data_IF_218637459388
#
_entry.id   IF_218637459388
#
_cell.length_a   1.000
_cell.length_b   1.000
_cell.length_c   1.000
_cell.angle_alpha   90.00
_cell.angle_beta   90.00
_cell.angle_gamma   90.00
#
_symmetry.space_group_name_H-M   'P 1'
#
loop_
_entity.id
_entity.type
_entity.pdbx_description
1 polymer ?
#
# COMPACT_ATOMS: atom_id res chain seq x y z
N UNK A 1 26.66 3.50 -16.94
CA UNK A 1 25.26 3.20 -15.77
C UNK A 1 25.31 4.19 -14.48
N UNK A 2 24.43 4.81 -14.21
CA UNK A 2 23.92 5.71 -13.43
C UNK A 2 24.60 5.24 -11.90
N UNK A 3 24.75 5.60 -11.06
CA UNK A 3 25.19 5.62 -9.68
C UNK A 3 23.77 4.55 -9.09
N UNK A 4 22.78 5.01 -8.89
CA UNK A 4 21.23 4.58 -8.53
C UNK A 4 21.38 3.36 -9.04
N UNK A 5 21.35 3.06 -10.39
CA UNK A 5 21.24 1.30 -10.74
C UNK A 5 22.13 0.69 -10.80
N UNK A 6 23.04 1.30 -10.07
CA UNK A 6 24.61 0.33 -9.62
C UNK A 6 24.21 -0.12 -8.12
N UNK A 7 23.72 0.94 -7.42
CA UNK A 7 23.41 0.27 -6.06
C UNK A 7 22.33 -0.44 -5.88
N UNK A 8 20.89 -0.28 -6.27
CA UNK A 8 19.98 -1.49 -6.56
C UNK A 8 20.80 -2.52 -7.18
N UNK A 9 21.65 -2.47 -7.75
CA UNK A 9 22.01 -4.02 -8.37
C UNK A 9 22.93 -4.05 -7.54
N UNK A 10 23.66 -3.99 -6.86
CA UNK A 10 24.38 -4.35 -5.40
C UNK A 10 23.67 -4.90 -4.38
N UNK A 11 22.08 -4.06 -3.95
CA UNK A 11 21.62 -4.64 -3.10
C UNK A 11 20.60 -6.27 -3.45
N UNK A 12 20.50 -6.01 -5.15
CA UNK A 12 19.89 -7.18 -5.37
C UNK A 12 21.10 -8.59 -5.24
N UNK A 13 22.19 -8.14 -5.51
CA UNK A 13 23.32 -9.78 -5.30
C UNK A 13 22.70 -10.53 -4.20
N UNK A 14 22.36 -12.24 -4.55
CA UNK A 14 22.91 -13.30 -3.06
C UNK A 14 23.64 -12.88 -2.29
N UNK A 15 24.92 -12.64 -2.99
CA UNK A 15 26.72 -11.75 -1.96
C UNK A 15 26.82 -11.15 -2.64
N UNK A 16 26.59 -9.62 -1.95
CA UNK A 16 27.16 -8.42 -2.43
C UNK A 16 28.96 -8.82 -2.39
N UNK A 17 29.79 -10.01 -1.87
CA UNK A 17 31.56 -10.18 -2.39
C UNK A 17 31.44 -10.21 -3.51
N UNK A 18 30.52 -10.96 -4.19
CA UNK A 18 30.94 -11.53 -5.63
C UNK A 18 30.24 -10.28 -6.61
N UNK A 19 30.67 -9.02 -6.83
CA UNK A 19 30.68 -8.72 -8.15
C UNK A 19 30.56 -8.60 -9.10
N UNK A 20 29.69 -9.24 -10.12
CA UNK A 20 29.54 -9.22 -11.86
C UNK A 20 30.69 -8.21 -11.96
N UNK A 21 31.57 -8.49 -13.25
CA UNK A 21 32.54 -7.68 -13.80
C UNK A 21 31.61 -6.45 -14.55
N UNK A 22 30.79 -6.35 -14.73
CA UNK A 22 29.99 -4.87 -15.01
C UNK A 22 29.96 -3.85 -14.70
N UNK A 23 29.23 -4.32 -13.41
CA UNK A 23 29.73 -3.32 -12.31
C UNK A 23 30.82 -3.09 -11.12
N UNK A 24 32.24 -4.07 -11.36
CA UNK A 24 33.87 -3.80 -11.10
C UNK A 24 33.78 -2.68 -11.66
N UNK A 25 33.89 -2.55 -13.07
CA UNK A 25 34.62 -1.33 -13.39
C UNK A 25 34.07 0.39 -13.32
N UNK A 26 32.67 0.15 -12.90
CA UNK A 26 31.87 1.32 -12.40
C UNK A 26 32.58 1.63 -10.64
N UNK A 27 32.04 0.49 -10.13
CA UNK A 27 32.63 0.59 -9.12
C UNK A 27 33.97 0.95 -8.01
N UNK A 28 35.06 0.71 -9.26
CA UNK A 28 36.28 0.90 -8.84
C UNK A 28 36.59 2.67 -9.69
N UNK A 29 35.45 3.44 -10.74
CA UNK A 29 35.34 4.23 -10.89
C UNK A 29 35.11 4.95 -9.94
N UNK A 30 34.07 5.12 -9.27
CA UNK A 30 33.29 5.93 -8.75
C UNK A 30 33.15 5.91 -7.06
N UNK A 31 33.94 6.89 -6.28
CA UNK A 31 34.16 6.76 -4.49
C UNK A 31 32.80 5.95 -3.65
N UNK A 32 31.81 7.08 -4.38
CA UNK A 32 30.12 6.62 -3.57
C UNK A 32 29.94 5.22 -3.79
N UNK A 33 30.19 4.73 -4.91
CA UNK A 33 29.78 3.51 -5.30
C UNK A 33 30.43 2.06 -4.78
N UNK A 34 32.11 2.62 -4.54
CA UNK A 34 32.90 2.00 -3.63
C UNK A 34 31.97 1.85 -2.23
N UNK A 35 32.09 2.79 -1.68
CA UNK A 35 31.79 3.04 -0.28
C UNK A 35 30.81 2.20 0.08
N UNK A 36 29.65 2.74 -0.99
CA UNK A 36 28.12 1.84 -0.76
C UNK A 36 28.03 -0.23 -0.29
N UNK A 37 29.07 -0.40 -1.78
CA UNK A 37 29.53 -1.60 -1.83
C UNK A 37 30.64 -2.33 -0.32
N UNK A 38 30.85 -1.54 -0.03
CA UNK A 38 31.99 -2.03 0.95
C UNK A 38 30.89 -2.24 2.18
N UNK A 39 29.85 -1.26 2.56
CA UNK A 39 28.85 -1.00 3.74
C UNK A 39 28.03 -2.61 3.01
N UNK A 40 27.76 -2.67 1.57
CA UNK A 40 26.71 -3.40 1.66
C UNK A 40 27.45 -4.96 2.27
N UNK A 41 28.71 -5.46 1.97
CA UNK A 41 29.74 -6.54 2.44
C UNK A 41 30.37 -6.74 3.85
N UNK A 42 30.27 -5.41 4.43
CA UNK A 42 30.44 -5.19 6.04
C UNK A 42 28.68 -5.80 6.75
N UNK A 43 27.29 -5.15 6.22
CA UNK A 43 26.62 -5.81 6.95
C UNK A 43 26.40 -7.13 6.29
N UNK A 44 26.52 -7.85 5.63
CA UNK A 44 26.53 -9.24 4.84
C UNK A 44 27.78 -10.14 6.01
N UNK A 45 28.66 -9.15 6.35
CA UNK A 45 29.53 -10.28 6.85
C UNK A 45 29.03 -10.16 8.46
N UNK A 46 28.16 -9.01 8.99
CA UNK A 46 27.44 -9.37 10.27
C UNK A 46 26.65 -10.31 10.40
N UNK A 47 25.83 -9.95 9.43
CA UNK A 47 24.43 -11.14 9.33
C UNK A 47 24.92 -11.90 9.56
N UNK A 48 26.27 -12.68 8.63
CA UNK A 48 26.11 -13.92 8.89
C UNK A 48 27.24 -14.34 10.12
N UNK A 49 27.46 -13.38 10.89
CA UNK A 49 28.06 -13.59 11.90
C UNK A 49 27.33 -13.91 13.34
N UNK A 50 26.22 -13.31 13.18
CA UNK A 50 24.70 -13.74 14.03
C UNK A 50 25.03 -14.79 14.63
N UNK A 51 24.91 -15.05 15.86
CA UNK A 51 24.77 -16.33 16.71
C UNK A 51 23.39 -17.00 15.81
N UNK A 52 23.26 -18.37 14.74
CA UNK A 52 22.07 -18.95 14.88
C UNK A 52 21.59 -19.76 16.43
N UNK A 53 20.64 -19.21 16.98
CA UNK A 53 19.95 -19.76 18.50
C UNK A 53 19.88 -21.85 17.71
N UNK A 54 20.76 -22.16 18.84
CA UNK A 54 20.75 -24.14 18.63
C UNK A 54 19.18 -24.00 18.04
N UNK A 55 19.11 -24.91 17.64
CA UNK A 55 17.19 -25.70 17.57
C UNK A 55 17.19 -26.36 18.62
N UNK A 56 15.52 -26.06 19.13
CA UNK A 56 15.00 -26.84 20.36
C UNK A 56 15.55 -28.30 20.13
N UNK A 57 16.11 -28.70 21.04
CA UNK A 57 15.99 -30.35 20.95
C UNK A 57 14.96 -30.97 20.66
N UNK A 58 15.18 -32.31 19.72
CA UNK A 58 13.77 -32.75 18.97
C UNK A 58 13.11 -32.29 17.79
N UNK A 59 13.34 -31.25 17.58
CA UNK A 59 12.25 -30.18 16.68
C UNK A 59 12.55 -30.35 15.44
N UNK A 60 14.00 -30.69 15.00
CA UNK A 60 14.51 -30.97 13.61
C UNK A 60 14.06 -32.65 13.54
N UNK A 61 13.92 -33.32 14.63
CA UNK A 61 13.79 -34.55 14.11
C UNK A 61 12.21 -34.78 13.85
N UNK A 62 11.53 -33.73 14.91
CA UNK A 62 9.81 -34.10 14.78
C UNK A 62 9.25 -33.58 13.56
N UNK A 63 10.34 -32.43 12.94
CA UNK A 63 10.05 -31.72 11.48
C UNK A 63 10.18 -32.51 10.67
N UNK A 64 11.14 -33.02 10.35
CA UNK A 64 11.33 -34.42 9.33
C UNK A 64 10.41 -35.68 9.54
N UNK A 65 10.02 -35.84 11.08
CA UNK A 65 9.04 -37.09 10.84
C UNK A 65 7.62 -37.04 10.41
N UNK A 66 7.74 -35.12 10.64
CA UNK A 66 6.17 -34.39 9.73
C UNK A 66 6.20 -34.40 8.21
N UNK A 67 7.37 -34.30 7.91
CA UNK A 67 7.56 -33.85 6.46
C UNK A 67 8.17 -35.89 5.68
N UNK A 68 8.58 -36.08 6.50
CA UNK A 68 8.24 -37.65 6.03
C UNK A 68 6.71 -38.66 6.16
N UNK A 69 6.23 -38.50 7.72
CA UNK A 69 4.81 -38.51 7.06
C UNK A 69 4.01 -38.16 6.32
N UNK A 70 4.21 -36.77 6.25
CA UNK A 70 3.38 -35.71 5.10
C UNK A 70 4.01 -36.72 3.71
N UNK A 71 4.18 -37.34 3.01
CA UNK A 71 4.54 -38.37 2.02
C UNK A 71 3.99 -37.51 1.24
N UNK A 72 5.10 -36.22 0.31
CA UNK A 72 5.27 -35.67 -0.73
C UNK A 72 4.10 -35.86 -2.14
N UNK A 73 3.15 -35.82 -1.77
CA UNK A 73 2.29 -35.97 -2.55
C UNK A 73 2.72 -34.61 -3.33
N UNK A 74 3.53 -34.73 -4.42
CA UNK A 74 3.56 -34.08 -5.38
C UNK A 74 2.83 -34.18 -5.85
N UNK A 75 0.97 -33.09 -6.22
CA UNK A 75 0.47 -33.28 -7.10
C UNK A 75 0.95 -33.37 -8.56
N UNK A 76 1.01 -34.83 -9.19
CA UNK A 76 1.75 -34.79 -10.68
C UNK A 76 0.30 -33.55 -10.95
N UNK A 77 1.23 -32.72 -11.93
CA UNK A 77 0.38 -31.61 -12.19
C UNK A 77 0.31 -32.37 -13.66
N UNK A 78 -0.36 -33.31 -14.03
CA UNK A 78 -1.29 -33.60 -15.16
C UNK A 78 -1.58 -32.47 -16.16
N UNK A 79 -0.92 -32.00 -16.67
CA UNK A 79 -1.55 -30.71 -17.64
C UNK A 79 -2.55 -30.83 -17.97
N UNK A 80 -3.71 -30.35 -17.33
CA UNK A 80 -5.16 -30.29 -17.43
C UNK A 80 -5.10 -29.44 -18.75
N UNK A 81 -5.80 -29.36 -20.02
CA UNK A 81 -6.16 -28.34 -20.47
C UNK A 81 -6.95 -27.30 -20.16
N UNK A 82 -6.49 -26.05 -20.63
CA UNK A 82 -7.22 -24.91 -19.95
C UNK A 82 -8.47 -25.01 -20.15
N UNK A 83 -9.69 -25.42 -19.35
CA UNK A 83 -10.81 -25.27 -19.76
C UNK A 83 -11.21 -23.60 -19.35
N UNK A 84 -11.74 -22.99 -20.59
CA UNK A 84 -12.46 -21.39 -19.75
C UNK A 84 -13.31 -21.43 -18.72
N UNK A 85 -12.91 -20.96 -17.86
CA UNK A 85 -13.25 -20.88 -16.59
C UNK A 85 -14.66 -19.73 -17.24
N UNK A 86 -16.09 -20.26 -17.09
CA UNK A 86 -17.22 -19.78 -17.34
C UNK A 86 -17.86 -19.89 -15.73
N UNK A 87 -17.64 -18.58 -15.33
CA UNK A 87 -18.48 -18.58 -13.75
C UNK A 87 -19.76 -18.05 -13.79
N UNK A 88 -20.25 -18.94 -13.53
CA UNK A 88 -22.07 -18.63 -13.53
C UNK A 88 -22.59 -17.83 -12.72
N UNK A 89 -22.85 -16.74 -12.91
CA UNK A 89 -23.63 -15.59 -12.44
C UNK A 89 -24.57 -16.20 -11.70
N UNK A 90 -24.41 -15.41 -9.63
CA UNK A 90 -25.12 -16.20 -9.07
C UNK A 90 -26.50 -15.22 -9.09
N UNK A 91 -27.93 -15.72 -9.02
CA UNK A 91 -29.35 -15.15 -8.96
C UNK A 91 -29.23 -13.49 -8.14
N UNK A 92 -30.00 -13.02 -8.37
CA UNK A 92 -29.78 -11.59 -8.23
C UNK A 92 -30.10 -11.74 -6.58
N UNK A 93 -31.10 -12.50 -5.89
CA UNK A 93 -31.97 -12.74 -4.46
C UNK A 93 -30.85 -12.78 -3.66
N UNK A 94 -29.75 -13.24 -3.73
CA UNK A 94 -28.78 -14.03 -2.51
C UNK A 94 -27.20 -13.30 -1.81
N UNK A 95 -27.75 -12.10 -2.66
CA UNK A 95 -26.74 -10.67 -2.32
C UNK A 95 -27.03 -9.99 -1.43
N UNK A 96 -28.23 -10.23 -0.79
CA UNK A 96 -29.17 -9.11 0.71
C UNK A 96 -28.39 -9.97 1.93
N UNK A 97 -27.81 -11.27 2.10
CA UNK A 97 -27.44 -12.25 3.11
C UNK A 97 -25.78 -11.86 3.28
N UNK A 98 -25.00 -11.56 2.30
CA UNK A 98 -23.32 -11.68 2.18
C UNK A 98 -22.82 -10.12 2.84
N UNK A 99 -23.59 -9.07 3.02
CA UNK A 99 -23.12 -8.31 4.04
C UNK A 99 -23.47 -8.08 5.55
N UNK A 100 -24.31 -8.69 5.96
CA UNK A 100 -24.38 -8.94 7.40
C UNK A 100 -23.27 -10.00 7.94
N UNK A 101 -23.41 -10.92 7.35
CA UNK A 101 -22.17 -12.07 7.42
C UNK A 101 -20.58 -11.18 7.25
N UNK A 102 -19.75 -10.03 6.62
CA UNK A 102 -18.44 -9.19 6.57
C UNK A 102 -18.67 -9.00 8.01
N UNK A 103 -19.80 -7.90 8.11
CA UNK A 103 -19.97 -7.31 9.22
C UNK A 103 -19.54 -7.63 10.41
N UNK A 104 -20.19 -9.02 10.76
CA UNK A 104 -20.23 -10.06 11.98
C UNK A 104 -19.02 -10.27 12.29
N UNK A 105 -18.61 -11.00 11.02
CA UNK A 105 -17.37 -11.44 11.17
C UNK A 105 -16.21 -10.36 11.72
N UNK A 106 -16.22 -9.32 11.04
CA UNK A 106 -15.13 -7.93 11.44
C UNK A 106 -15.65 -7.43 12.56
N UNK A 107 -16.75 -7.33 13.30
CA UNK A 107 -17.20 -6.89 14.61
C UNK A 107 -16.78 -7.68 15.80
N UNK A 108 -17.40 -9.43 15.73
CA UNK A 108 -16.30 -10.46 16.41
C UNK A 108 -15.16 -10.40 16.83
N UNK A 109 -14.24 -10.74 15.61
CA UNK A 109 -13.01 -10.30 15.79
C UNK A 109 -12.19 -9.14 16.16
N UNK A 110 -12.67 -8.11 16.41
CA UNK A 110 -12.34 -6.91 17.18
C UNK A 110 -13.15 -6.92 18.66
N UNK A 111 -14.42 -7.20 18.56
CA UNK A 111 -14.53 -7.54 20.25
C UNK A 111 -14.29 -8.80 21.11
N UNK A 112 -13.05 -9.48 20.31
CA UNK A 112 -12.38 -10.37 21.08
C UNK A 112 -11.37 -10.14 21.26
N UNK A 113 -10.08 -9.42 20.60
CA UNK A 113 -9.22 -9.17 21.34
C UNK A 113 -9.58 -8.09 21.78
N UNK A 114 -9.59 -8.35 23.30
CA UNK A 114 -8.99 -7.56 24.08
C UNK A 114 -7.85 -6.53 24.40
N UNK A 115 -8.44 -4.93 23.99
CA UNK A 115 -7.48 -4.02 24.07
C UNK A 115 -6.01 -4.00 24.84
N UNK A 116 -5.30 -4.77 24.34
CA UNK A 116 -4.41 -4.74 24.69
C UNK A 116 -3.40 -3.53 23.65
N UNK A 117 -3.27 -2.15 24.48
CA UNK A 117 -2.89 -1.11 23.72
C UNK A 117 -1.39 -1.60 23.36
N UNK A 118 -1.52 -1.78 21.82
CA UNK A 118 -0.37 -2.06 21.27
C UNK A 118 0.91 -1.01 21.75
N UNK A 119 2.12 -2.27 22.72
CA UNK A 119 3.23 -1.47 22.66
C UNK A 119 3.60 -1.75 21.54
N UNK A 120 4.07 0.31 21.18
CA UNK A 120 4.23 0.26 19.67
C UNK A 120 5.92 0.17 20.07
N UNK A 121 6.83 -1.07 19.94
CA UNK A 121 7.98 -1.07 20.12
C UNK A 121 8.90 -0.50 19.15
N UNK A 122 9.58 -0.11 19.66
CA UNK A 122 10.95 1.37 18.87
C UNK A 122 11.37 0.63 17.71
N UNK A 123 10.81 -0.60 16.52
CA UNK A 123 11.22 -0.89 15.50
C UNK A 123 12.37 0.11 14.94
N UNK A 124 13.37 -0.41 14.09
CA UNK A 124 14.02 0.54 13.43
C UNK A 124 13.39 1.14 12.74
N UNK A 125 12.90 2.72 12.62
CA UNK A 125 12.06 3.48 11.76
C UNK A 125 12.06 3.17 10.18
N UNK A 126 10.45 3.20 9.76
CA UNK A 126 10.48 3.03 8.23
C UNK A 126 11.20 3.56 7.20
N UNK A 127 12.22 2.93 6.45
CA UNK A 127 12.87 3.10 5.59
C UNK A 127 12.64 4.21 4.55
N UNK A 128 11.10 4.21 4.24
CA UNK A 128 10.16 4.62 3.42
C UNK A 128 9.31 5.69 3.42
N UNK A 129 9.65 7.59 3.29
CA UNK A 129 9.09 8.46 3.77
C UNK A 129 7.41 8.18 3.29
N UNK A 130 7.09 7.26 2.18
CA UNK A 130 5.58 6.94 1.88
C UNK A 130 4.95 6.42 2.92
N UNK A 131 5.50 4.98 3.81
CA UNK A 131 5.34 4.06 4.84
C UNK A 131 5.26 4.81 6.04
N UNK A 132 6.30 5.38 6.31
CA UNK A 132 5.83 6.43 7.56
C UNK A 132 4.38 7.12 7.42
N UNK A 133 4.37 7.73 6.08
CA UNK A 133 3.43 9.07 5.87
C UNK A 133 1.92 7.88 6.11
N UNK A 134 1.63 6.79 5.71
CA UNK A 134 0.79 6.10 5.43
C UNK A 134 0.46 5.47 6.81
N UNK A 135 1.04 5.01 7.72
CA UNK A 135 1.17 4.58 9.43
C UNK A 135 0.67 6.16 9.95
N UNK A 136 1.54 7.02 9.56
CA UNK A 136 0.97 8.23 10.38
C UNK A 136 -0.33 8.72 10.27
N UNK A 137 -1.05 8.31 8.84
CA UNK A 137 -2.61 8.45 8.69
C UNK A 137 -3.39 7.63 9.14
N UNK A 138 -3.00 6.60 9.11
CA UNK A 138 -3.86 5.27 9.86
C UNK A 138 -3.88 5.75 11.61
N UNK A 139 -2.73 5.72 11.93
CA UNK A 139 -2.75 6.42 13.76
C UNK A 139 -3.48 7.46 13.60
N UNK A 140 -3.82 8.71 12.75
CA UNK A 140 -4.25 9.69 12.78
C UNK A 140 -6.11 8.90 12.89
N UNK A 141 -6.40 8.45 11.81
CA UNK A 141 -7.74 7.93 11.74
C UNK A 141 -8.13 6.91 12.61
N UNK A 142 -7.50 6.29 13.41
CA UNK A 142 -7.87 5.35 14.78
C UNK A 142 -7.58 6.72 15.92
N UNK A 143 -7.04 7.46 16.11
CA UNK A 143 -7.25 8.56 16.89
C UNK A 143 -8.30 9.59 17.04
N UNK A 144 -8.96 9.34 14.94
CA UNK A 144 -10.11 10.20 15.16
C UNK A 144 -11.35 10.13 15.52
N UNK A 145 -11.94 11.68 16.70
CA UNK A 145 -12.91 11.51 17.57
C UNK A 145 -14.50 11.81 17.05
N UNK A 146 -14.05 12.82 15.94
CA UNK A 146 -15.04 13.64 15.11
C UNK A 146 -14.90 13.46 13.82
N UNK A 147 -16.24 12.79 12.93
CA UNK A 147 -15.99 12.70 11.67
C UNK A 147 -15.25 14.04 10.95
N UNK A 148 -14.81 15.18 11.11
CA UNK A 148 -14.12 15.44 10.60
C UNK A 148 -12.73 15.33 10.73
N UNK A 149 -12.02 15.12 11.63
CA UNK A 149 -10.83 14.35 12.01
C UNK A 149 -10.72 13.23 11.35
N UNK A 150 -11.46 12.69 10.77
CA UNK A 150 -11.58 11.32 9.94
C UNK A 150 -11.59 11.45 8.68
N UNK A 151 -12.36 12.91 8.17
CA UNK A 151 -12.49 12.77 6.70
C UNK A 151 -10.99 13.93 6.17
N UNK A 152 -10.79 14.32 7.41
CA UNK A 152 -9.24 15.14 7.33
C UNK A 152 -7.78 14.46 7.38
N UNK A 153 -8.09 13.26 7.71
CA UNK A 153 -7.06 11.94 7.99
C UNK A 153 -6.77 10.86 6.72
N UNK A 154 -7.98 10.59 6.24
CA UNK A 154 -8.94 10.15 4.63
C UNK A 154 -7.63 11.20 3.58
N UNK A 155 -8.62 12.45 3.74
CA UNK A 155 -8.14 13.75 2.70
C UNK A 155 -6.55 13.39 2.21
N UNK A 156 -5.93 13.53 3.55
CA UNK A 156 -4.46 13.97 3.23
C UNK A 156 -3.66 12.33 2.91
N UNK A 157 -4.38 10.99 3.42
CA UNK A 157 -3.91 9.81 3.00
C UNK A 157 -3.63 9.93 1.26
N UNK A 158 -5.16 10.49 0.92
CA UNK A 158 -5.06 10.59 -0.62
C UNK A 158 -4.42 11.37 -1.32
N UNK A 159 -3.90 12.16 -0.58
CA UNK A 159 -3.00 13.18 -0.90
C UNK A 159 -1.60 12.83 -0.82
N UNK A 160 -1.26 12.18 0.23
CA UNK A 160 -0.11 11.50 0.25
C UNK A 160 0.70 10.18 -0.97
N UNK A 161 -0.91 9.53 -0.85
CA UNK A 161 -0.97 8.41 -2.28
C UNK A 161 -0.81 9.17 -3.23
N UNK A 162 -1.48 10.43 -4.01
CA UNK A 162 -1.22 11.09 -5.32
C UNK A 162 0.00 11.31 -5.48
N UNK A 163 0.66 12.21 -4.57
CA UNK A 163 2.09 12.58 -4.27
C UNK A 163 3.12 11.63 -4.64
N UNK A 164 2.84 10.41 -4.01
CA UNK A 164 3.97 9.37 -4.08
C UNK A 164 3.66 8.77 -5.08
N UNK A 165 2.50 8.71 -6.07
CA UNK A 165 2.42 8.14 -7.54
C UNK A 165 3.17 8.60 -8.35
N UNK A 166 3.48 10.26 -8.55
CA UNK A 166 4.03 10.85 -9.04
C UNK A 166 5.75 10.55 -8.73
N UNK A 167 6.55 10.63 -8.07
CA UNK A 167 7.57 10.07 -7.44
C UNK A 167 7.99 8.45 -8.55
N UNK A 168 7.42 7.85 -7.54
CA UNK A 168 7.38 6.23 -8.58
C UNK A 168 7.26 5.96 -9.73
N UNK A 169 5.75 7.15 -10.87
CA UNK A 169 6.00 6.39 -11.63
C UNK A 169 7.26 7.04 -12.73
N UNK A 170 8.64 7.20 -12.08
CA UNK A 170 9.69 7.00 -12.80
C UNK A 170 10.22 6.28 -12.81
N UNK A 171 10.37 5.58 -11.93
CA UNK A 171 11.12 3.87 -11.08
C UNK A 171 10.63 2.93 -11.18
N UNK A 172 9.19 2.96 -10.67
CA UNK A 172 7.96 1.68 -10.03
C UNK A 172 8.00 1.07 -11.64
N UNK A 173 7.50 0.05 -11.56
CA UNK A 173 6.82 -1.04 -12.71
C UNK A 173 5.37 -0.47 -12.89
N UNK A 174 4.79 -1.07 -13.86
CA UNK A 174 3.36 -0.81 -14.51
C UNK A 174 2.70 -1.46 -13.13
N UNK A 175 2.92 -2.68 -12.72
CA UNK A 175 1.94 -3.29 -11.57
C UNK A 175 2.15 -2.32 -10.34
N UNK A 176 3.34 -2.50 -9.67
CA UNK A 176 3.29 -1.40 -8.83
C UNK A 176 2.28 0.19 -9.06
N UNK A 177 2.83 0.63 -9.98
CA UNK A 177 1.78 1.98 -10.06
C UNK A 177 0.50 1.70 -9.94
N UNK A 178 -0.16 0.52 -10.60
CA UNK A 178 -1.59 -0.04 -10.27
C UNK A 178 -2.00 0.42 -9.38
N UNK A 179 -1.18 -0.87 -8.20
CA UNK A 179 -1.83 -0.87 -6.69
C UNK A 179 -1.46 0.04 -6.12
N UNK A 180 -0.93 1.63 -6.55
CA UNK A 180 -0.82 2.32 -5.79
C UNK A 180 -2.01 3.40 -6.05
N UNK A 181 -2.47 3.27 -6.93
CA UNK A 181 -3.68 3.89 -7.94
C UNK A 181 -5.11 2.96 -7.39
N UNK A 182 -4.98 1.66 -6.86
CA UNK A 182 -6.05 1.10 -6.36
C UNK A 182 -6.34 1.70 -4.56
N UNK A 183 -4.96 1.89 -4.43
CA UNK A 183 -5.09 2.40 -2.68
C UNK A 183 -5.66 3.75 -2.56
N UNK A 184 -5.26 4.58 -3.67
CA UNK A 184 -5.91 6.06 -4.21
C UNK A 184 -7.35 6.06 -3.92
N UNK A 185 -7.89 5.29 -4.94
CA UNK A 185 -9.31 4.59 -5.31
C UNK A 185 -9.77 4.45 -3.72
N UNK A 186 -9.17 3.54 -2.98
CA UNK A 186 -9.96 3.19 -1.74
C UNK A 186 -10.01 4.34 -0.71
N UNK A 187 -9.14 5.20 -0.96
CA UNK A 187 -8.96 6.39 0.40
C UNK A 187 -10.00 7.30 -0.49
N UNK A 188 -10.11 7.35 -1.59
CA UNK A 188 -11.15 8.19 -2.64
C UNK A 188 -12.59 8.13 -1.65
N UNK A 189 -12.36 6.60 -1.99
CA UNK A 189 -14.20 6.21 -1.64
C UNK A 189 -14.50 6.10 -0.20
N UNK A 190 -13.24 5.74 0.21
CA UNK A 190 -13.78 5.77 2.01
C UNK A 190 -13.92 7.40 2.05
N UNK A 191 -13.19 8.26 1.75
CA UNK A 191 -13.64 9.69 2.10
C UNK A 191 -15.09 10.13 2.00
N UNK A 192 -15.64 9.51 0.32
CA UNK A 192 -17.02 10.37 -0.22
C UNK A 192 -17.96 9.62 0.67
N UNK A 193 -17.75 8.11 0.84
CA UNK A 193 -18.46 7.40 1.57
C UNK A 193 -18.51 7.92 3.20
N UNK A 194 -17.96 8.24 4.54
CA UNK A 194 -17.33 9.17 5.28
C UNK A 194 -18.27 10.33 5.16
N UNK A 195 -17.86 11.24 4.04
CA UNK A 195 -18.60 12.57 3.89
C UNK A 195 -20.04 12.64 4.08
N UNK A 196 -21.01 11.46 3.00
CA UNK A 196 -22.08 11.27 3.51
C UNK A 196 -22.56 10.29 4.25
N UNK A 197 -21.75 10.26 5.33
CA UNK A 197 -22.11 10.24 6.76
C UNK A 197 -22.16 10.83 7.63
N UNK A 198 -21.66 11.80 7.53
CA UNK A 198 -22.04 13.25 8.67
C UNK A 198 -23.18 13.97 9.09
N UNK A 199 -23.67 13.43 10.29
CA UNK A 199 -24.90 14.18 10.44
C UNK A 199 -25.21 15.31 10.56
N UNK A 200 -26.12 15.63 10.55
CA UNK A 200 -26.46 17.08 9.88
C UNK A 200 -26.38 17.98 11.28
N UNK A 201 -26.15 17.36 12.47
CA UNK A 201 -26.56 18.53 13.43
C UNK A 201 -24.90 18.24 13.81
N UNK A 202 -23.71 17.36 13.50
CA UNK A 202 -22.59 17.38 13.33
C UNK A 202 -22.05 18.88 13.81
N UNK A 203 -22.19 19.69 12.24
CA UNK A 203 -21.22 20.73 11.81
C UNK A 203 -22.60 21.77 11.62
N UNK A 204 -22.59 23.34 11.93
CA UNK A 204 -23.09 24.38 11.10
C UNK A 204 -23.08 24.03 9.52
N UNK A 205 -24.23 24.82 9.05
CA UNK A 205 -24.30 24.52 7.78
C UNK A 205 -23.10 25.32 7.11
N UNK A 206 -22.33 26.18 7.87
CA UNK A 206 -21.38 27.07 6.92
C UNK A 206 -19.98 26.29 7.34
N UNK A 207 -19.78 25.53 8.34
CA UNK A 207 -18.87 24.67 8.71
C UNK A 207 -18.71 23.24 7.54
N UNK A 208 -19.77 22.89 6.96
CA UNK A 208 -20.07 21.89 6.72
C UNK A 208 -19.70 21.91 4.95
N UNK A 209 -20.65 23.26 4.52
CA UNK A 209 -19.86 24.49 3.41
C UNK A 209 -18.18 24.27 3.00
N UNK A 210 -17.67 24.86 4.11
CA UNK A 210 -16.43 25.32 4.61
C UNK A 210 -15.60 24.16 4.15
N UNK A 211 -16.13 22.77 5.16
CA UNK A 211 -15.37 21.09 4.92
C UNK A 211 -15.58 20.73 3.47
N UNK A 212 -16.56 20.55 3.30
CA UNK A 212 -16.95 19.88 1.49
C UNK A 212 -16.00 20.37 0.33
N UNK A 213 -16.16 22.03 0.45
CA UNK A 213 -15.44 23.12 -0.26
C UNK A 213 -13.93 22.57 -0.76
N UNK A 214 -13.33 22.72 0.90
CA UNK A 214 -12.03 22.13 0.82
C UNK A 214 -11.22 20.86 0.89
N UNK A 215 -12.50 19.44 0.66
CA UNK A 215 -12.14 18.32 0.33
C UNK A 215 -12.04 18.26 -1.00
N UNK A 216 -13.34 18.96 -2.02
CA UNK A 216 -13.07 19.18 -3.20
C UNK A 216 -11.98 19.43 -4.15
N UNK A 217 -11.47 20.94 -3.13
CA UNK A 217 -10.35 21.60 -3.70
C UNK A 217 -9.13 20.23 -3.80
N UNK A 218 -9.15 19.85 -2.86
CA UNK A 218 -7.41 18.42 -2.53
C UNK A 218 -7.62 17.58 -3.19
N UNK A 219 -9.25 17.16 -3.63
CA UNK A 219 -9.04 15.88 -4.76
C UNK A 219 -9.20 16.96 -6.04
N UNK A 220 -9.25 18.19 -6.22
CA UNK A 220 -8.88 18.81 -7.51
C UNK A 220 -7.60 18.89 -7.92
N UNK A 221 -7.01 19.57 -6.81
CA UNK A 221 -5.25 19.91 -6.86
C UNK A 221 -4.75 18.19 -7.47
N UNK A 222 -4.98 17.05 -6.72
CA UNK A 222 -4.62 15.58 -6.86
C UNK A 222 -4.54 14.84 -8.09
N UNK A 223 -5.74 15.08 -8.76
CA UNK A 223 -6.41 14.72 -9.81
C UNK A 223 -5.66 15.94 -10.83
N UNK A 224 -5.22 16.92 -10.81
CA UNK A 224 -4.67 17.97 -11.53
C UNK A 224 -3.24 17.71 -11.73
N UNK A 225 -2.59 17.47 -10.48
CA UNK A 225 -0.99 16.73 -10.63
C UNK A 225 -0.85 15.57 -11.39
N UNK A 226 -2.02 14.46 -10.82
CA UNK A 226 -1.97 13.17 -11.39
C UNK A 226 -1.98 12.94 -13.34
N UNK A 227 -2.85 14.03 -13.18
CA UNK A 227 -3.25 14.34 -15.18
C UNK A 227 -1.55 15.31 -15.66
N UNK A 228 -0.89 15.69 -14.77
CA UNK A 228 0.28 16.44 -15.39
C UNK A 228 1.01 15.41 -14.89
N UNK A 229 1.03 14.85 -14.36
CA UNK A 229 2.23 13.78 -14.22
C UNK A 229 2.14 12.86 -15.24
N UNK A 230 1.07 12.47 -15.30
CA UNK A 230 0.58 11.50 -16.69
C UNK A 230 1.47 11.70 -17.77
N UNK A 231 1.40 13.02 -18.15
CA UNK A 231 1.66 13.48 -19.34
C UNK A 231 3.19 13.63 -19.66
N UNK A 232 4.11 13.71 -18.31
CA UNK A 232 5.83 13.74 -18.13
C UNK A 232 5.97 12.42 -17.77
N UNK A 233 5.31 11.31 -17.31
CA UNK A 233 5.90 9.67 -17.53
C UNK A 233 6.06 8.90 -18.29
N UNK A 234 6.50 8.25 -18.05
CA UNK A 234 7.13 6.66 -19.11
C UNK A 234 6.02 6.19 -19.30
N UNK A 235 5.57 5.40 -20.35
CA UNK A 235 4.59 4.87 -20.93
C UNK A 235 3.61 4.07 -19.87
N UNK A 236 4.50 3.32 -19.54
CA UNK A 236 4.06 1.93 -18.72
C UNK A 236 3.49 2.91 -17.04
N UNK A 237 3.43 4.24 -16.64
CA UNK A 237 2.84 4.53 -15.73
C UNK A 237 1.67 5.22 -15.82
N UNK A 238 1.43 5.78 -17.25
CA UNK A 238 0.56 7.32 -17.62
C UNK A 238 -1.21 6.29 -17.62
N UNK A 239 -1.40 5.17 -17.66
CA UNK A 239 -2.63 4.30 -16.74
C UNK A 239 -3.21 4.85 -16.11
N UNK A 240 -2.32 4.33 -14.97
CA UNK A 240 -1.97 4.42 -13.14
C UNK A 240 -2.49 5.53 -13.35
N UNK A 241 -1.46 7.03 -13.23
CA UNK A 241 -1.61 7.86 -12.97
C UNK A 241 -3.22 8.98 -13.70
N UNK A 242 -3.44 8.29 -15.10
CA UNK A 242 -5.05 9.01 -15.34
C UNK A 242 -6.04 8.15 -14.53
N UNK A 243 -5.83 6.52 -14.12
CA UNK A 243 -6.95 6.11 -12.91
C UNK A 243 -6.85 7.07 -11.64
N UNK A 244 -5.57 7.65 -11.19
CA UNK A 244 -6.02 8.56 -10.01
C UNK A 244 -6.31 9.78 -10.52
N UNK A 245 -6.27 10.63 -11.56
CA UNK A 245 -7.09 11.47 -12.16
C UNK A 245 -8.31 11.65 -11.99
N UNK A 246 -8.89 10.32 -12.77
CA UNK A 246 -10.38 10.22 -13.17
C UNK A 246 -11.12 10.00 -11.57
N UNK A 247 -10.34 8.93 -11.16
CA UNK A 247 -11.03 8.61 -9.57
C UNK A 247 -10.95 10.13 -8.05
N UNK A 248 -10.16 11.11 -8.94
CA UNK A 248 -10.32 12.28 -8.00
C UNK A 248 -11.54 13.35 -8.75
N UNK A 249 -11.24 13.66 -9.69
CA UNK A 249 -12.86 13.85 -10.09
C UNK A 249 -14.00 13.98 -9.85
N UNK A 250 -14.39 12.09 -10.07
CA UNK A 250 -15.44 11.33 -9.42
C UNK A 250 -15.50 11.64 -8.09
N UNK A 251 -14.69 11.61 -7.37
CA UNK A 251 -14.30 11.74 -5.93
C UNK A 251 -15.07 13.34 -5.69
N UNK A 252 -14.56 14.23 -6.15
CA UNK A 252 -14.99 15.78 -6.58
C UNK A 252 -16.52 16.09 -6.82
N UNK A 253 -17.02 15.53 -7.51
CA UNK A 253 -18.14 15.33 -8.53
C UNK A 253 -19.42 14.71 -7.03
N UNK A 254 -18.78 13.62 -7.02
CA UNK A 254 -19.91 12.86 -5.60
C UNK A 254 -19.69 13.96 -4.19
N UNK A 255 -18.63 14.56 -3.98
CA UNK A 255 -18.65 14.94 -2.64
C UNK A 255 -19.33 16.73 -3.05
N UNK A 256 -19.59 17.39 -4.14
CA UNK A 256 -20.29 18.41 -4.56
C UNK A 256 -21.54 17.75 -4.53
N UNK A 257 -22.01 16.82 -5.20
CA UNK A 257 -23.63 16.55 -5.19
C UNK A 257 -24.41 16.13 -3.09
N UNK A 258 -23.41 15.33 -2.65
CA UNK A 258 -23.37 15.58 -1.33
C UNK A 258 -23.48 17.09 -0.04
N UNK A 259 -22.71 18.18 -1.15
CA UNK A 259 -22.40 19.45 -0.38
C UNK A 259 -24.08 20.01 -0.88
N UNK A 260 -24.51 19.71 -2.05
CA UNK A 260 -26.32 20.26 -2.69
C UNK A 260 -27.35 19.91 -1.67
N UNK A 261 -27.00 18.80 -1.56
CA UNK A 261 -28.58 17.76 -1.11
C UNK A 261 -29.10 18.40 0.08
N UNK A 262 -27.90 18.86 1.28
CA UNK A 262 -28.15 19.31 2.71
C UNK A 262 -28.07 21.22 2.49
N UNK A 263 -28.02 21.66 1.86
CA UNK A 263 -28.29 23.19 1.35
C UNK A 263 -29.94 23.35 0.74
N UNK A 264 -30.79 22.57 0.41
CA UNK A 264 -31.90 22.56 -0.13
C UNK A 264 -32.55 21.93 1.07
#
# INVERSE_FOLDING_TARGET
MTCQSVQARILALPDPRQLPADFRAHVAACPDCAAYWKQAVRLETLVAALPVPPAPAGKKTAFLDDLAAEALVFPKVTSTPQRAWSIPRPPAKALAGLAAAVLVAFGVWNATKGVKQPVVAKGPAPRHALLEKVVQRDVALAKARTPNDRLDALAGLAEDLAAESRSLALVAGADDMREVADWFRTASDGLVEQAGRVPPHALTPDQRRALMTRLTDRLAEAGRAAEQAAKESPPHAQPALRSIADTARDGQTKLRVIAAREGS
#
